data_IF_632438859883
#
_entry.id   IF_632438859883
#
_cell.length_a   1.000
_cell.length_b   1.000
_cell.length_c   1.000
_cell.angle_alpha   90.00
_cell.angle_beta   90.00
_cell.angle_gamma   90.00
#
_symmetry.space_group_name_H-M   'P 1'
#
loop_
_entity.id
_entity.type
_entity.pdbx_description
1 polymer ?
#
# COMPACT_ATOMS: atom_id res chain seq x y z
N UNK A 1 -19.64 -8.96 -0.90
CA UNK A 1 -19.21 -8.97 0.08
C UNK A 1 -17.27 -9.37 0.04
N UNK A 2 -16.41 -8.72 -0.15
CA UNK A 2 -15.44 -8.79 -0.14
C UNK A 2 -14.51 -10.10 0.93
N UNK A 3 -13.88 -10.71 0.96
CA UNK A 3 -12.89 -10.79 2.08
C UNK A 3 -12.20 -10.14 2.83
N UNK A 4 -11.64 -10.30 3.95
CA UNK A 4 -10.63 -9.50 4.98
C UNK A 4 -9.34 -9.54 3.97
N UNK A 5 -8.88 -8.19 3.87
CA UNK A 5 -7.34 -8.36 3.51
C UNK A 5 -6.36 -9.27 3.84
N UNK A 6 -6.24 -10.18 2.70
CA UNK A 6 -5.23 -11.01 3.20
C UNK A 6 -4.11 -9.76 3.20
N UNK A 7 -3.07 -9.49 4.22
CA UNK A 7 -1.61 -8.92 4.43
C UNK A 7 -1.01 -9.58 3.05
N UNK A 8 -0.86 -8.84 2.36
CA UNK A 8 0.18 -8.82 1.13
C UNK A 8 1.44 -8.66 2.88
N UNK A 9 2.35 -9.58 2.44
CA UNK A 9 3.68 -9.55 3.33
C UNK A 9 4.55 -8.74 3.21
N UNK A 10 3.95 -7.31 3.48
CA UNK A 10 4.63 -6.22 3.65
C UNK A 10 5.19 -6.04 4.89
N UNK A 11 6.33 -5.80 5.73
CA UNK A 11 6.16 -5.90 6.80
C UNK A 11 6.05 -4.35 7.02
N UNK A 12 5.73 -4.13 8.68
CA UNK A 12 5.10 -2.90 9.08
C UNK A 12 5.76 -1.59 8.76
N UNK A 13 7.06 -2.02 9.06
CA UNK A 13 8.62 -0.74 8.45
C UNK A 13 8.06 -0.70 7.16
N UNK A 14 7.83 -1.38 6.36
CA UNK A 14 7.96 -0.69 4.47
C UNK A 14 6.99 -0.08 4.65
N UNK A 15 5.62 -0.40 5.17
CA UNK A 15 4.49 0.21 4.99
C UNK A 15 4.81 1.79 5.16
N UNK A 16 5.49 2.12 6.57
CA UNK A 16 5.62 3.04 7.28
C UNK A 16 6.83 4.18 6.84
N UNK A 17 7.61 3.39 5.75
CA UNK A 17 8.94 4.11 4.75
C UNK A 17 7.61 4.51 3.46
N UNK A 18 7.11 3.66 2.98
CA UNK A 18 5.73 3.96 1.64
C UNK A 18 5.28 5.68 2.08
N UNK A 19 4.26 5.58 3.55
CA UNK A 19 3.83 6.13 3.97
C UNK A 19 4.51 7.64 3.71
N UNK A 20 5.80 7.61 4.77
CA UNK A 20 6.68 8.91 5.11
C UNK A 20 7.35 9.13 3.35
N UNK A 21 7.65 8.55 2.57
CA UNK A 21 8.19 8.79 1.13
C UNK A 21 7.02 9.61 0.42
N UNK A 22 5.73 9.34 0.80
CA UNK A 22 4.17 10.10 0.08
C UNK A 22 3.76 9.19 -0.80
N UNK A 23 4.59 7.88 -0.81
CA UNK A 23 4.28 6.94 -1.99
C UNK A 23 2.72 6.08 -1.67
N UNK A 24 1.99 6.10 -0.60
CA UNK A 24 1.06 5.47 -0.06
C UNK A 24 0.37 6.20 0.75
N UNK A 25 -0.99 6.95 -0.12
CA UNK A 25 -1.80 8.21 0.57
C UNK A 25 -2.61 7.46 1.69
N UNK A 26 -2.77 8.14 2.47
CA UNK A 26 -2.86 8.02 3.77
C UNK A 26 -4.21 9.26 4.03
N UNK A 27 -4.78 8.19 5.42
CA UNK A 27 -6.05 9.35 6.11
C UNK A 27 -5.89 8.92 7.42
N UNK A 28 -6.06 10.05 7.84
CA UNK A 28 -6.45 10.53 9.46
C UNK A 28 -7.98 9.94 10.14
N UNK A 29 -7.78 8.71 10.81
CA UNK A 29 -9.50 8.60 11.34
C UNK A 29 -9.41 8.52 12.55
N UNK A 30 -9.48 9.39 13.44
CA UNK A 30 -8.89 9.73 15.02
C UNK A 30 -7.75 9.66 15.07
N UNK A 31 -6.96 9.06 16.26
CA UNK A 31 -5.50 9.58 16.27
C UNK A 31 -4.48 8.31 15.53
N UNK A 32 -5.53 7.60 14.94
CA UNK A 32 -4.74 6.52 13.45
C UNK A 32 -4.76 6.93 12.51
N UNK A 33 -3.40 7.01 11.78
CA UNK A 33 -3.17 7.06 10.63
C UNK A 33 -3.89 5.38 9.73
N UNK A 34 -4.44 5.66 8.99
CA UNK A 34 -5.33 4.47 7.68
C UNK A 34 -5.15 4.57 6.33
N UNK A 35 -4.60 3.49 5.90
CA UNK A 35 -4.45 3.47 4.89
C UNK A 35 -5.86 2.95 3.61
N UNK A 36 -6.23 3.60 2.96
CA UNK A 36 -7.33 3.48 2.09
C UNK A 36 -7.03 2.15 1.53
N UNK A 37 -8.13 1.45 1.43
CA UNK A 37 -8.11 0.18 -0.04
C UNK A 37 -7.74 0.56 -1.27
N UNK A 38 -8.37 1.74 -2.10
CA UNK A 38 -7.91 2.57 -3.38
C UNK A 38 -6.59 2.95 -3.19
N UNK A 39 -6.19 3.40 -2.06
CA UNK A 39 -4.56 3.85 -2.40
C UNK A 39 -3.74 2.70 -2.46
N UNK A 40 -4.23 1.81 -1.50
CA UNK A 40 -3.12 0.51 -1.95
C UNK A 40 -3.14 -0.46 -3.57
N UNK A 41 -4.87 -0.22 -3.52
CA UNK A 41 -4.39 -0.91 -5.51
C UNK A 41 -4.07 0.28 -6.17
N UNK A 42 -4.47 1.31 -6.14
CA UNK A 42 -3.41 2.69 -7.22
C UNK A 42 -2.01 2.48 -6.79
N UNK A 43 -1.34 1.88 -5.84
CA UNK A 43 -0.02 1.62 -5.30
C UNK A 43 0.67 0.32 -6.22
N UNK A 44 -0.21 -1.02 -6.10
CA UNK A 44 -0.27 -1.92 -6.40
C UNK A 44 -0.54 -2.01 -8.19
N UNK A 45 -1.31 -1.32 -8.58
CA UNK A 45 -1.76 -0.79 -10.28
C UNK A 45 0.06 -0.21 -10.64
N UNK A 46 0.60 0.60 -9.88
CA UNK A 46 1.47 1.44 -10.37
C UNK A 46 3.34 0.64 -10.74
N UNK A 47 2.51 -0.26 -9.99
CA UNK A 47 4.19 -1.64 -9.19
C UNK A 47 3.99 -2.75 -10.47
N UNK A 48 2.45 -3.00 -10.93
CA UNK A 48 2.43 -3.38 -11.84
C UNK A 48 2.55 -3.47 -13.04
N UNK A 49 2.14 -1.64 -13.28
CA UNK A 49 2.65 -1.32 -14.59
C UNK A 49 4.05 -0.69 -14.32
N UNK A 50 4.90 -0.85 -13.63
CA UNK A 50 6.57 -0.37 -13.55
C UNK A 50 7.32 -1.97 -13.40
N UNK A 51 6.55 -2.78 -13.49
CA UNK A 51 7.22 -4.11 -13.32
C UNK A 51 7.58 -4.89 -14.50
N UNK A 52 7.75 -4.34 -15.86
CA UNK A 52 8.35 -4.54 -16.71
C UNK A 52 9.73 -4.93 -16.55
N UNK A 53 10.20 -5.20 -15.54
CA UNK A 53 11.47 -5.61 -15.11
C UNK A 53 11.10 -6.75 -13.57
N UNK A 54 10.87 -7.94 -14.16
CA UNK A 54 10.82 -8.96 -13.73
C UNK A 54 12.32 -9.17 -13.02
N UNK A 55 12.65 -9.33 -11.83
CA UNK A 55 14.16 -9.87 -11.13
C UNK A 55 13.66 -11.21 -11.22
N UNK A 56 14.66 -11.73 -12.01
CA UNK A 56 15.22 -13.04 -12.42
C UNK A 56 15.42 -13.40 -10.75
#
# INVERSE_FOLDING_TARGET
MSPPVALLSVSRSRIYELIRSNQLRTVRVGGSRRVPARALDEYVARLLRGSGRGTA
#
